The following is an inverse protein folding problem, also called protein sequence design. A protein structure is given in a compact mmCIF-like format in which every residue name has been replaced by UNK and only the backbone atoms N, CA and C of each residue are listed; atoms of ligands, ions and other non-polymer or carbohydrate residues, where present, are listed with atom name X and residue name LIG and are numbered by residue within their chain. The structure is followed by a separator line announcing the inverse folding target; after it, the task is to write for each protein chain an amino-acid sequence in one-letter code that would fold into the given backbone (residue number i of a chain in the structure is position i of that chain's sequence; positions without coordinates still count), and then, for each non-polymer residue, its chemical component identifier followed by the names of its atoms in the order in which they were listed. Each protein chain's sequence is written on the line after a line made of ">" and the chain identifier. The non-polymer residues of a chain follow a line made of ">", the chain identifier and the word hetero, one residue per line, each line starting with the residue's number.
data_IF_290276790561
#
_entry.id   IF_290276790561
#
_cell.length_a   1.000
_cell.length_b   1.000
_cell.length_c   1.000
_cell.angle_alpha   90.00
_cell.angle_beta   90.00
_cell.angle_gamma   90.00
#
_symmetry.space_group_name_H-M   'P 1'
#
loop_
_entity.id
_entity.type
_entity.pdbx_description
1 polymer ?
#
# COMPACT_ATOMS: atom_id res chain seq x y z
N UNK A 1 2.29 60.12 -19.19
CA UNK A 1 2.56 59.35 -18.44
C UNK A 1 1.26 58.21 -17.49
N UNK A 2 1.07 56.94 -18.42
CA UNK A 2 -0.23 55.76 -17.90
C UNK A 2 0.79 54.85 -17.15
N UNK A 3 0.24 54.74 -16.05
CA UNK A 3 0.97 53.48 -15.37
C UNK A 3 0.20 51.90 -15.39
N UNK A 4 0.75 51.39 -16.38
CA UNK A 4 0.27 49.82 -16.72
C UNK A 4 0.20 49.28 -15.01
N UNK A 5 -0.95 49.06 -14.78
CA UNK A 5 -0.65 48.03 -13.25
C UNK A 5 -0.73 46.60 -13.91
N UNK A 6 0.43 45.96 -13.67
CA UNK A 6 0.93 44.47 -13.81
C UNK A 6 -0.51 43.69 -13.03
N UNK A 7 -0.30 43.01 -13.94
CA UNK A 7 -1.60 41.92 -13.79
C UNK A 7 -1.18 40.35 -12.59
N UNK A 8 -2.36 40.98 -11.54
CA UNK A 8 -1.80 40.38 -10.18
C UNK A 8 -1.86 38.69 -10.56
N UNK A 9 -0.76 37.72 -10.27
CA UNK A 9 -0.05 36.58 -10.55
C UNK A 9 -1.33 35.53 -9.39
N UNK A 10 -2.12 36.01 -9.31
CA UNK A 10 -2.74 35.17 -7.77
C UNK A 10 -3.63 34.23 -8.26
N UNK A 11 -3.69 33.40 -9.64
CA UNK A 11 -4.37 32.79 -9.93
C UNK A 11 -3.69 31.17 -9.19
N UNK A 12 -4.94 31.38 -7.94
CA UNK A 12 -5.20 30.26 -7.56
C UNK A 12 -6.71 29.32 -7.82
N UNK A 13 -6.17 28.40 -8.54
CA UNK A 13 -7.17 27.18 -9.30
C UNK A 13 -8.35 27.16 -8.18
N UNK A 14 -9.25 27.09 -8.30
CA UNK A 14 -10.66 26.78 -7.75
C UNK A 14 -11.34 25.50 -7.80
N UNK A 15 -11.09 24.63 -7.24
CA UNK A 15 -11.98 23.27 -6.88
C UNK A 15 -13.54 23.68 -6.87
N UNK A 16 -14.24 23.07 -7.93
CA UNK A 16 -15.57 23.38 -7.97
C UNK A 16 -16.53 21.79 -8.45
N UNK A 17 -16.58 20.99 -7.19
CA UNK A 17 -17.46 19.65 -7.21
C UNK A 17 -19.24 20.42 -7.69
N UNK A 18 -19.36 19.44 -8.71
CA UNK A 18 -20.81 19.97 -8.81
C UNK A 18 -21.79 18.71 -8.30
N UNK A 19 -22.46 18.56 -7.45
CA UNK A 19 -23.76 17.63 -6.28
C UNK A 19 -23.93 18.66 -5.29
N UNK A 20 -24.87 18.36 -4.85
CA UNK A 20 -26.00 19.04 -4.57
C UNK A 20 -25.51 19.78 -3.21
N UNK A 21 -24.33 19.30 -2.43
CA UNK A 21 -24.00 19.47 -0.67
C UNK A 21 -22.27 20.01 -0.88
N UNK A 22 -21.96 20.83 -1.33
CA UNK A 22 -20.88 21.32 -1.45
C UNK A 22 -19.57 21.54 -0.68
N UNK A 23 -18.61 20.20 -0.33
CA UNK A 23 -17.45 20.51 0.36
C UNK A 23 -16.54 21.51 -0.68
N UNK A 24 -15.72 23.16 -0.54
CA UNK A 24 -15.02 23.90 -1.30
C UNK A 24 -13.85 23.04 -0.74
N UNK A 25 -13.02 22.76 -1.15
CA UNK A 25 -10.92 22.91 -0.76
C UNK A 25 -10.61 23.97 -1.39
N UNK A 26 -10.23 24.93 -0.76
CA UNK A 26 -9.43 26.26 -0.98
C UNK A 26 -8.23 26.20 -0.84
N UNK A 27 -7.40 25.60 -1.72
CA UNK A 27 -5.58 25.83 -0.87
C UNK A 27 -5.20 27.34 -1.14
N UNK A 28 -4.96 27.98 0.22
CA UNK A 28 -4.95 29.83 0.33
C UNK A 28 -3.58 29.40 0.92
N UNK A 29 -2.26 28.83 0.76
CA UNK A 29 -1.50 28.87 0.99
C UNK A 29 -0.44 28.66 -0.37
N UNK A 30 0.68 30.12 -0.21
CA UNK A 30 1.51 30.43 -1.30
C UNK A 30 2.81 28.97 -1.58
N UNK A 31 2.57 28.33 -2.97
CA UNK A 31 2.56 27.17 -3.59
C UNK A 31 3.09 26.02 -3.04
N UNK A 32 2.87 26.10 -1.41
CA UNK A 32 3.90 25.26 -0.81
C UNK A 32 3.02 24.00 0.43
N UNK A 33 1.44 24.66 1.12
CA UNK A 33 1.23 24.63 1.69
C UNK A 33 -0.83 24.45 1.57
N UNK A 34 -1.20 23.34 0.89
CA UNK A 34 -2.68 23.40 0.66
C UNK A 34 -3.11 23.29 1.91
N UNK A 35 -3.90 24.30 2.47
CA UNK A 35 -5.01 23.98 3.24
C UNK A 35 -6.11 23.83 2.83
N UNK A 36 -7.09 22.86 3.51
CA UNK A 36 -8.23 22.80 3.49
C UNK A 36 -9.49 23.34 4.11
N UNK A 37 -10.43 24.34 3.47
CA UNK A 37 -11.53 24.37 4.20
C UNK A 37 -12.61 24.13 3.85
N UNK A 38 -13.94 23.25 4.62
CA UNK A 38 -15.07 23.00 4.38
C UNK A 38 -16.54 24.22 4.22
N UNK A 39 -16.93 24.75 3.09
CA UNK A 39 -18.19 25.79 3.76
C UNK A 39 -19.32 25.07 4.75
N UNK A 40 -19.48 25.37 5.19
CA UNK A 40 -20.94 25.15 6.37
C UNK A 40 -20.27 24.95 7.40
N UNK A 41 -19.19 24.68 7.84
CA UNK A 41 -18.66 24.35 9.29
C UNK A 41 -17.57 25.27 9.41
N UNK A 42 -17.51 25.87 10.63
CA UNK A 42 -16.89 26.86 11.76
C UNK A 42 -15.43 26.64 11.04
N UNK A 43 -14.59 27.17 11.02
CA UNK A 43 -13.01 26.75 10.47
C UNK A 43 -12.87 25.77 11.11
N UNK A 44 -12.11 24.83 10.80
CA UNK A 44 -11.57 23.48 11.34
C UNK A 44 -10.58 24.28 12.09
N UNK A 45 -10.85 23.91 13.60
CA UNK A 45 -9.80 24.09 14.36
C UNK A 45 -8.54 23.72 13.72
N UNK A 46 -7.31 24.27 13.54
CA UNK A 46 -6.36 23.81 13.04
C UNK A 46 -5.73 23.14 14.46
N UNK A 47 -5.95 21.72 14.36
CA UNK A 47 -4.82 21.33 15.34
C UNK A 47 -3.91 20.50 14.14
N UNK A 48 -2.75 21.20 14.41
CA UNK A 48 -1.15 21.51 13.21
C UNK A 48 -1.61 21.22 11.50
N UNK A 49 -1.07 22.52 11.21
CA UNK A 49 -0.96 22.31 9.54
C UNK A 49 -0.11 21.23 9.59
N UNK A 50 -0.11 20.38 8.95
CA UNK A 50 0.77 19.61 8.59
C UNK A 50 -0.11 19.87 6.72
N UNK A 51 1.03 19.41 5.94
CA UNK A 51 0.49 19.35 4.19
C UNK A 51 0.15 18.19 3.96
N UNK A 52 -1.31 18.38 3.42
CA UNK A 52 -1.77 17.33 3.02
C UNK A 52 -0.84 16.62 1.82
N UNK A 53 -0.61 15.43 1.25
CA UNK A 53 0.38 14.73 0.63
C UNK A 53 -0.51 13.83 -0.27
N UNK A 54 -0.26 13.36 -1.74
CA UNK A 54 -1.15 12.64 -2.25
C UNK A 54 -0.87 10.95 -1.74
N UNK A 55 -2.41 10.47 -1.92
CA UNK A 55 -2.11 8.82 -1.05
C UNK A 55 -2.77 9.35 0.66
N UNK A 56 -2.69 10.73 0.80
CA UNK A 56 -3.47 10.76 2.40
C UNK A 56 -5.15 11.12 2.24
N UNK A 57 -5.25 9.91 3.71
CA UNK A 57 -6.87 9.88 3.84
C UNK A 57 -8.19 10.92 4.26
N UNK A 58 -8.62 11.43 3.63
CA UNK A 58 -9.51 12.28 4.59
C UNK A 58 -10.59 12.12 4.55
N UNK A 59 -11.19 12.48 6.06
CA UNK A 59 -12.53 12.68 6.66
C UNK A 59 -13.06 13.59 6.29
N UNK A 60 -14.60 13.62 6.12
CA UNK A 60 -15.25 14.63 5.94
C UNK A 60 -16.54 13.86 6.17
N UNK A 61 -16.93 14.61 7.54
CA UNK A 61 -18.27 13.75 8.03
C UNK A 61 -18.35 12.03 8.08
N UNK A 62 -19.07 11.29 7.39
CA UNK A 62 -18.95 10.03 7.72
C UNK A 62 -18.42 9.48 6.16
N UNK A 63 -17.84 10.14 5.36
CA UNK A 63 -17.18 9.78 4.05
C UNK A 63 -15.93 10.07 4.29
N UNK A 64 -15.16 9.17 3.33
CA UNK A 64 -13.26 8.99 3.08
C UNK A 64 -13.34 9.23 2.01
N UNK A 65 -12.31 10.08 1.92
CA UNK A 65 -11.77 10.69 0.42
C UNK A 65 -10.34 10.47 0.54
N UNK A 66 -9.71 9.86 -0.36
CA UNK A 66 -8.58 9.83 -0.99
C UNK A 66 -7.67 11.27 -1.76
N UNK A 67 -6.42 11.85 -1.22
CA UNK A 67 -6.64 12.68 -1.45
C UNK A 67 -5.47 12.46 -3.03
N UNK A 68 -5.51 12.65 -3.99
CA UNK A 68 -4.85 12.58 -5.95
C UNK A 68 -4.35 13.23 -5.62
N UNK A 69 -3.03 13.47 -6.92
CA UNK A 69 -2.61 14.31 -7.66
C UNK A 69 -2.61 14.02 -9.28
N UNK A 70 -2.95 13.03 -9.51
CA UNK A 70 -3.48 12.44 -10.72
C UNK A 70 -4.15 13.43 -11.77
N UNK A 71 -2.72 14.20 -12.21
CA UNK A 71 -2.77 15.41 -13.16
C UNK A 71 -3.95 16.85 -13.09
N UNK A 72 -4.15 16.55 -11.77
CA UNK A 72 -4.94 17.62 -11.12
C UNK A 72 -5.89 17.53 -9.83
N UNK A 73 -4.78 17.98 -8.54
CA UNK A 73 -5.02 17.67 -6.87
C UNK A 73 -6.45 17.56 -6.98
N UNK A 74 -6.98 16.14 -6.75
CA UNK A 74 -8.26 15.70 -6.39
C UNK A 74 -8.68 14.76 -5.04
N UNK A 75 -10.10 15.40 -4.74
CA UNK A 75 -10.45 14.30 -3.63
C UNK A 75 -11.13 13.47 -4.50
N UNK A 76 -10.71 11.59 -4.33
CA UNK A 76 -11.74 10.21 -4.86
C UNK A 76 -12.60 10.36 -3.45
N UNK A 77 -13.60 10.13 -3.31
CA UNK A 77 -14.70 9.32 -2.66
C UNK A 77 -14.21 7.90 -2.68
N UNK A 78 -13.80 7.54 -1.55
CA UNK A 78 -13.85 6.38 -1.22
C UNK A 78 -14.62 4.92 -0.92
N UNK A 79 -15.41 5.71 0.41
CA UNK A 79 -16.55 5.09 1.10
C UNK A 79 -17.20 5.81 2.30
N UNK A 80 -18.45 5.98 2.28
CA UNK A 80 -19.02 5.86 3.93
C UNK A 80 -18.24 5.31 4.54
N UNK A 81 -18.02 5.32 5.97
CA UNK A 81 -17.39 5.10 7.01
C UNK A 81 -18.32 5.78 8.27
N UNK A 82 -19.69 4.93 8.49
CA UNK A 82 -20.40 5.01 8.96
C UNK A 82 -20.38 4.74 10.69
N UNK A 83 -19.12 4.09 10.94
CA UNK A 83 -18.77 3.47 11.63
C UNK A 83 -17.34 3.82 12.48
N UNK A 84 -16.74 5.02 11.67
CA UNK A 84 -15.46 5.05 11.94
C UNK A 84 -14.17 3.87 11.43
N UNK A 85 -14.99 2.90 10.78
CA UNK A 85 -14.00 1.82 10.51
C UNK A 85 -12.97 1.86 9.98
N UNK A 86 -12.60 3.14 9.01
CA UNK A 86 -10.96 2.71 8.34
C UNK A 86 -10.16 3.32 9.80
N UNK A 87 -10.53 4.32 10.53
CA UNK A 87 -9.48 5.16 11.69
C UNK A 87 -9.54 3.84 12.61
N UNK A 88 -9.96 2.67 12.65
CA UNK A 88 -9.91 1.78 13.17
C UNK A 88 -9.11 0.93 12.65
N UNK A 89 -9.58 0.24 11.33
CA UNK A 89 -8.54 0.04 10.46
C UNK A 89 -6.84 0.01 10.67
N UNK A 90 -6.87 1.67 9.88
CA UNK A 90 -5.91 2.73 9.55
C UNK A 90 -5.48 3.89 10.35
N UNK A 91 -5.26 3.34 11.80
CA UNK A 91 -5.44 4.99 12.75
C UNK A 91 -4.39 5.81 11.89
N UNK A 92 -2.87 5.79 11.67
CA UNK A 92 -2.32 6.91 10.78
C UNK A 92 -2.34 7.05 9.36
N UNK A 93 -3.73 6.23 8.76
CA UNK A 93 -3.94 6.42 7.30
C UNK A 93 -2.96 5.36 6.84
N UNK A 94 -3.74 4.99 5.36
CA UNK A 94 -3.58 3.50 4.96
C UNK A 94 -1.88 3.74 4.44
N UNK A 95 -1.37 4.88 3.97
CA UNK A 95 -0.07 5.44 3.22
C UNK A 95 0.77 4.99 4.23
N UNK A 96 0.67 5.27 5.62
CA UNK A 96 1.30 5.41 6.77
C UNK A 96 1.18 3.80 7.67
N UNK A 97 0.93 2.73 6.49
CA UNK A 97 0.69 1.50 7.28
C UNK A 97 2.36 0.91 7.59
N UNK A 98 2.61 0.81 8.96
CA UNK A 98 3.91 0.38 9.74
C UNK A 98 3.69 -0.91 10.52
N UNK A 99 4.79 -1.74 10.36
CA UNK A 99 4.20 -3.62 10.80
C UNK A 99 5.57 -3.85 11.11
N UNK A 100 6.01 -5.18 11.64
CA UNK A 100 7.52 -5.92 11.88
C UNK A 100 6.95 -7.57 11.25
N UNK A 101 7.28 -7.96 10.76
CA UNK A 101 7.06 -9.21 10.04
C UNK A 101 8.02 -10.41 11.43
N UNK A 102 6.77 -11.24 11.31
CA UNK A 102 6.80 -12.41 12.27
C UNK A 102 7.16 -13.75 11.60
N UNK A 103 6.58 -14.06 10.89
CA UNK A 103 6.59 -15.37 10.25
C UNK A 103 7.19 -15.18 8.92
N UNK A 104 7.69 -16.05 7.26
CA UNK A 104 7.98 -16.09 5.85
C UNK A 104 6.87 -15.20 5.04
N UNK A 105 6.33 -14.44 5.29
CA UNK A 105 5.33 -13.87 4.70
C UNK A 105 5.57 -12.69 4.05
N UNK A 106 6.96 -12.54 4.12
CA UNK A 106 7.60 -11.12 3.50
C UNK A 106 7.09 -10.95 1.96
N UNK A 107 6.94 -11.94 1.39
CA UNK A 107 6.35 -11.35 -0.30
C UNK A 107 4.93 -10.73 0.44
N UNK A 108 3.88 -10.80 0.74
CA UNK A 108 2.78 -10.22 0.98
C UNK A 108 2.75 -9.45 1.80
N UNK A 109 3.42 -8.99 2.91
CA UNK A 109 3.66 -8.14 3.54
C UNK A 109 4.80 -6.60 2.79
N UNK A 110 5.46 -7.04 1.71
CA UNK A 110 6.09 -6.14 1.07
C UNK A 110 5.36 -5.77 -0.18
N UNK A 111 4.19 -6.33 -0.28
CA UNK A 111 2.93 -6.14 -1.55
C UNK A 111 2.38 -5.03 -0.56
N UNK A 112 1.56 -5.53 0.54
CA UNK A 112 0.59 -4.04 1.36
C UNK A 112 1.51 -3.41 1.39
N UNK A 113 2.88 -3.29 1.75
CA UNK A 113 3.32 -2.05 2.02
C UNK A 113 3.76 -1.47 0.52
N UNK A 114 3.92 -1.95 -0.53
CA UNK A 114 3.93 -0.97 -1.80
C UNK A 114 2.97 -0.57 -2.68
N UNK A 115 1.35 -1.24 -1.91
CA UNK A 115 0.34 -1.02 -2.78
C UNK A 115 -0.22 0.43 -1.15
N UNK A 116 -0.11 0.37 -0.56
CA UNK A 116 0.22 1.64 0.98
C UNK A 116 0.42 3.00 -0.07
N UNK A 117 1.56 2.89 -0.44
CA UNK A 117 2.11 3.84 -0.78
C UNK A 117 2.00 4.62 -1.99
N UNK A 118 0.99 3.57 -3.03
CA UNK A 118 0.55 4.07 -4.25
C UNK A 118 -1.17 4.66 -4.16
N UNK A 119 -1.39 5.80 -4.18
CA UNK A 119 -2.25 6.54 -3.81
C UNK A 119 -3.89 4.99 -4.61
N UNK A 120 -3.75 4.79 -5.71
CA UNK A 120 -4.94 3.72 -6.15
C UNK A 120 -4.66 2.13 -5.44
N UNK A 121 -3.69 1.85 -5.03
CA UNK A 121 -2.93 0.61 -4.02
C UNK A 121 -3.68 1.22 -2.65
N UNK A 122 -3.69 2.13 -2.28
CA UNK A 122 -4.34 2.26 -0.89
C UNK A 122 -5.82 2.05 -0.81
N UNK A 123 -6.44 2.70 -1.79
CA UNK A 123 -7.62 2.68 -2.11
C UNK A 123 -8.36 1.23 -2.33
N UNK A 124 -7.94 0.09 -2.92
CA UNK A 124 -7.80 -1.29 -3.08
C UNK A 124 -7.71 -2.11 -1.71
N UNK A 125 -6.72 -1.55 -1.34
CA UNK A 125 -6.33 -2.09 0.91
C UNK A 125 -7.71 -1.79 1.33
N UNK A 126 -8.11 -0.64 1.68
CA UNK A 126 -9.47 0.34 2.21
C UNK A 126 -11.06 -0.59 1.35
N UNK A 127 -10.91 -0.68 0.01
CA UNK A 127 -12.59 -1.48 -0.32
C UNK A 127 -12.21 -3.19 -0.24
N UNK A 128 -11.13 -3.68 0.19
CA UNK A 128 -10.79 -5.40 0.44
C UNK A 128 -11.34 -5.15 1.66
N UNK A 129 -11.41 -4.79 2.90
CA UNK A 129 -12.04 -5.01 4.07
C UNK A 129 -14.05 -4.42 3.91
N UNK A 130 -14.28 -5.16 4.27
CA UNK A 130 -16.09 -4.92 4.58
C UNK A 130 -16.25 -4.95 6.42
N UNK A 131 -16.59 -4.11 7.15
CA UNK A 131 -17.22 -4.58 8.08
C UNK A 131 -18.27 -5.34 8.30
N UNK A 132 -18.54 -6.16 9.47
CA UNK A 132 -19.71 -7.06 9.43
C UNK A 132 -20.87 -6.90 10.72
N UNK A 133 -21.66 -7.07 10.50
CA UNK A 133 -22.90 -6.79 12.04
C UNK A 133 -22.15 -6.97 13.11
N UNK A 134 -21.60 -8.22 13.63
CA UNK A 134 -20.78 -9.13 14.37
C UNK A 134 -19.71 -8.65 15.28
N UNK A 135 -19.32 -7.28 14.68
CA UNK A 135 -17.76 -6.90 14.52
C UNK A 135 -16.57 -7.37 14.35
N UNK A 136 -17.09 -8.63 13.33
CA UNK A 136 -16.15 -8.89 12.24
C UNK A 136 -15.85 -8.38 11.26
N UNK A 137 -15.14 -8.69 10.04
CA UNK A 137 -14.86 -8.30 9.03
C UNK A 137 -14.40 -9.41 7.66
N UNK A 138 -14.94 -9.20 6.60
CA UNK A 138 -14.97 -9.75 5.25
C UNK A 138 -14.45 -9.24 4.57
N UNK A 139 -13.20 -10.46 3.75
CA UNK A 139 -12.47 -9.34 3.18
C UNK A 139 -12.63 -10.15 1.62
N UNK A 140 -12.04 -9.17 0.45
CA UNK A 140 -12.24 -9.92 -0.83
C UNK A 140 -11.34 -9.00 -1.10
N UNK A 141 -10.64 -10.51 -2.02
CA UNK A 141 -9.74 -10.20 -2.78
C UNK A 141 -9.85 -9.83 -4.11
N UNK A 142 -9.51 -8.53 -5.20
CA UNK A 142 -9.68 -8.29 -6.27
C UNK A 142 -9.19 -9.19 -7.20
N UNK A 143 -7.99 -10.29 -7.04
CA UNK A 143 -7.91 -11.47 -7.68
C UNK A 143 -8.86 -12.41 -7.84
N UNK A 144 -9.64 -12.39 -6.93
CA UNK A 144 -10.48 -13.83 -6.51
C UNK A 144 -11.84 -12.91 -6.41
N UNK A 145 -12.51 -11.79 -7.02
CA UNK A 145 -13.85 -11.61 -6.64
C UNK A 145 -14.86 -12.10 -6.25
N UNK A 146 -15.49 -13.36 -6.90
CA UNK A 146 -16.05 -13.73 -6.42
C UNK A 146 -16.37 -14.82 -4.79
N UNK A 147 -14.77 -14.45 -3.97
CA UNK A 147 -14.85 -15.31 -3.09
C UNK A 147 -14.32 -14.01 -1.91
N UNK A 148 -15.00 -14.52 -0.54
CA UNK A 148 -14.90 -13.66 0.49
C UNK A 148 -14.39 -14.61 1.78
N UNK A 149 -13.64 -14.15 2.61
CA UNK A 149 -12.89 -14.59 3.97
C UNK A 149 -13.49 -13.38 4.64
N UNK A 150 -14.53 -14.44 5.74
CA UNK A 150 -15.06 -13.77 7.34
C UNK A 150 -13.04 -13.95 7.81
N UNK A 151 -13.14 -12.93 8.45
CA UNK A 151 -12.46 -12.43 9.97
C UNK A 151 -13.52 -12.36 11.04
N UNK A 152 -13.72 -13.38 11.82
CA UNK A 152 -14.47 -13.19 13.06
C UNK A 152 -14.01 -12.39 14.12
N UNK A 153 -14.93 -12.05 14.70
CA UNK A 153 -14.13 -11.27 16.17
C UNK A 153 -13.43 -11.88 16.84
N UNK A 154 -13.02 -13.57 16.52
CA UNK A 154 -12.93 -14.48 17.65
C UNK A 154 -11.08 -14.22 17.44
N UNK A 155 -11.34 -14.97 15.69
CA UNK A 155 -10.01 -14.19 15.37
C UNK A 155 -9.27 -13.21 15.41
N UNK A 156 -9.80 -11.57 15.15
CA UNK A 156 -9.05 -10.83 15.55
C UNK A 156 -9.01 -10.42 17.04
N UNK A 157 -9.69 -11.38 18.38
CA UNK A 157 -9.05 -11.39 19.65
C UNK A 157 -7.54 -12.21 19.88
N UNK A 158 -7.93 -13.54 18.68
CA UNK A 158 -6.57 -14.40 18.31
C UNK A 158 -5.61 -14.06 18.31
N UNK A 159 -5.54 -12.71 17.33
CA UNK A 159 -4.71 -12.06 16.74
C UNK A 159 -3.75 -11.25 17.38
N UNK A 160 -4.15 -10.66 18.54
CA UNK A 160 -3.99 -9.97 19.68
C UNK A 160 -2.24 -10.60 20.16
N UNK A 161 -2.44 -11.80 20.09
CA UNK A 161 -1.58 -12.59 21.32
C UNK A 161 -0.77 -13.68 20.28
N UNK A 162 -0.52 -13.43 19.42
CA UNK A 162 -0.90 -14.85 18.53
C UNK A 162 0.96 -14.36 18.13
N UNK A 163 1.75 -15.40 18.04
CA UNK A 163 3.33 -15.02 17.81
C UNK A 163 3.52 -15.25 16.08
N UNK A 164 2.43 -15.63 15.49
CA UNK A 164 2.45 -16.04 14.16
C UNK A 164 1.78 -14.85 13.20
N UNK A 165 1.79 -14.00 13.99
CA UNK A 165 0.63 -12.84 13.44
C UNK A 165 1.84 -11.52 12.82
N UNK A 166 1.73 -10.55 12.21
CA UNK A 166 2.16 -9.37 11.46
C UNK A 166 1.68 -8.60 13.01
N UNK A 167 3.13 -7.87 13.55
CA UNK A 167 3.16 -6.68 14.50
C UNK A 167 2.79 -5.55 14.28
N UNK A 168 1.63 -5.06 14.29
CA UNK A 168 1.10 -3.66 13.39
C UNK A 168 0.03 -3.26 14.58
N UNK A 169 0.44 -1.94 14.31
CA UNK A 169 -0.69 -0.94 15.46
C UNK A 169 -1.39 -0.86 14.59
N UNK A 170 -1.88 -1.24 12.88
CA UNK A 170 -3.02 -1.16 11.81
C UNK A 170 -4.09 -2.41 11.83
N UNK A 171 -5.02 -2.70 12.33
CA UNK A 171 -5.27 -3.30 12.43
C UNK A 171 -6.22 -4.11 10.99
N UNK A 172 -6.04 -3.10 9.84
CA UNK A 172 -6.27 -3.80 8.68
C UNK A 172 -5.13 -4.18 8.06
N UNK A 173 -4.01 -4.21 8.64
CA UNK A 173 -3.51 -5.53 8.20
C UNK A 173 -2.86 -6.59 8.86
N UNK A 174 -3.13 -6.68 9.78
CA UNK A 174 -3.52 -8.26 10.47
C UNK A 174 -4.85 -9.00 9.81
N UNK A 175 -5.95 -8.35 9.89
CA UNK A 175 -7.06 -8.53 8.89
C UNK A 175 -7.08 -9.27 7.64
N UNK A 176 -6.37 -8.45 6.87
CA UNK A 176 -5.76 -8.97 5.47
C UNK A 176 -4.69 -10.46 5.27
N UNK A 177 -3.79 -9.93 6.02
CA UNK A 177 -2.63 -11.40 6.34
C UNK A 177 -3.74 -12.45 6.85
N UNK A 178 -4.43 -12.58 7.42
CA UNK A 178 -5.26 -13.51 8.35
C UNK A 178 -6.36 -13.82 7.13
N UNK A 179 -7.11 -13.25 6.64
CA UNK A 179 -7.71 -13.38 5.33
C UNK A 179 -7.01 -14.05 4.55
N UNK A 180 -5.46 -13.85 3.98
CA UNK A 180 -5.21 -14.55 3.22
C UNK A 180 -4.73 -15.79 3.84
N UNK A 181 -4.33 -16.30 4.97
CA UNK A 181 -4.19 -17.10 5.84
C UNK A 181 -4.94 -18.30 5.13
N UNK A 182 -6.61 -17.96 5.39
CA UNK A 182 -7.55 -18.77 5.19
C UNK A 182 -7.55 -19.13 3.33
N UNK A 183 -7.49 -18.18 2.69
CA UNK A 183 -7.34 -18.60 1.39
C UNK A 183 -6.27 -19.45 0.92
N UNK A 184 -5.02 -19.26 1.13
CA UNK A 184 -3.85 -20.27 1.21
C UNK A 184 -4.33 -22.23 2.03
N UNK A 185 -5.01 -21.76 2.88
CA UNK A 185 -5.87 -22.77 3.52
C UNK A 185 -6.48 -23.39 2.98
N UNK A 186 -8.10 -22.78 2.14
CA UNK A 186 -8.33 -23.21 0.96
C UNK A 186 -8.20 -24.18 -0.09
N UNK A 187 -7.05 -23.37 -0.37
CA UNK A 187 -6.60 -23.76 -1.67
C UNK A 187 -5.86 -25.22 -1.46
N UNK A 188 -5.23 -25.32 -0.34
CA UNK A 188 -4.25 -26.58 0.23
C UNK A 188 -5.50 -27.58 0.29
N UNK A 189 -6.92 -27.02 1.16
CA UNK A 189 -7.58 -28.26 1.32
C UNK A 189 -7.78 -29.30 0.10
N UNK A 190 -8.31 -28.13 -1.18
CA UNK A 190 -8.42 -28.47 -2.14
C UNK A 190 -8.16 -29.05 -2.76
N UNK A 191 -6.58 -29.39 -2.78
CA UNK A 191 -6.26 -30.72 -3.19
C UNK A 191 -5.42 -31.89 -2.96
N UNK A 192 -6.91 -32.24 -1.59
CA UNK A 192 -7.06 -33.05 -1.30
C UNK A 192 -5.84 -33.81 -0.35
N UNK A 193 -6.47 -34.56 0.42
CA UNK A 193 -5.61 -35.08 1.95
C UNK A 193 -4.21 -35.97 1.22
N UNK A 194 -3.26 -34.65 1.02
CA UNK A 194 -1.45 -35.58 1.70
C UNK A 194 -1.68 -36.13 2.48
N UNK A 195 -0.76 -36.63 2.57
CA UNK A 195 -0.06 -37.76 3.82
C UNK A 195 -1.14 -36.56 4.87
N UNK A 196 -1.85 -38.13 6.39
CA UNK A 196 -1.86 -37.50 7.33
C UNK A 196 -0.74 -37.20 8.28
N UNK A 197 0.07 -37.31 7.45
CA UNK A 197 0.99 -36.85 8.59
C UNK A 197 1.41 -35.05 8.37
N UNK A 198 1.35 -34.42 6.87
CA UNK A 198 1.18 -32.86 6.52
C UNK A 198 -0.10 -32.39 7.43
N UNK A 199 -1.50 -33.22 7.19
CA UNK A 199 -2.19 -32.48 7.99
C UNK A 199 -2.43 -31.89 9.43
N UNK A 200 -1.74 -32.36 9.94
CA UNK A 200 -1.34 -31.60 11.06
C UNK A 200 -0.69 -30.62 11.13
N UNK A 201 0.09 -29.94 9.99
CA UNK A 201 1.17 -28.77 10.25
C UNK A 201 0.36 -27.68 9.43
N UNK A 202 -1.03 -27.75 9.35
CA UNK A 202 -1.61 -26.61 8.43
C UNK A 202 -1.63 -25.29 9.18
N UNK A 203 -0.20 -24.94 10.01
CA UNK A 203 -0.46 -23.25 11.14
C UNK A 203 -0.06 -22.51 10.11
N UNK A 204 -0.37 -21.04 10.26
CA UNK A 204 -0.19 -19.80 9.43
C UNK A 204 0.93 -19.73 9.34
N UNK A 205 1.67 -20.35 9.96
CA UNK A 205 3.55 -20.20 9.65
C UNK A 205 4.11 -20.95 8.51
N UNK A 206 3.20 -22.27 8.37
CA UNK A 206 3.84 -23.35 7.67
C UNK A 206 2.91 -22.62 6.00
N UNK A 207 1.60 -22.20 6.21
CA UNK A 207 0.76 -21.61 4.43
C UNK A 207 1.16 -20.32 3.87
N UNK A 208 1.69 -19.70 5.19
CA UNK A 208 1.91 -18.60 4.80
C UNK A 208 3.75 -18.19 4.16
N UNK A 209 4.62 -19.24 4.93
CA UNK A 209 5.59 -19.56 4.46
C UNK A 209 5.99 -19.23 2.82
N UNK A 210 7.40 -18.75 2.27
CA UNK A 210 7.69 -19.24 1.07
C UNK A 210 6.74 -18.71 -0.12
N UNK A 211 5.73 -17.80 0.06
CA UNK A 211 5.03 -17.10 -1.41
C UNK A 211 5.93 -16.68 -2.22
N UNK A 212 4.85 -16.10 -3.56
CA UNK A 212 5.79 -15.63 -4.43
C UNK A 212 4.94 -14.21 -4.45
N UNK A 213 5.74 -13.25 -5.04
CA UNK A 213 5.59 -11.26 -4.96
C UNK A 213 4.29 -11.25 -5.90
N UNK A 214 4.83 -12.07 -7.35
CA UNK A 214 4.04 -12.05 -8.39
C UNK A 214 2.55 -12.43 -8.20
N UNK A 215 2.63 -13.44 -7.43
CA UNK A 215 1.05 -14.19 -7.09
C UNK A 215 0.30 -12.87 -5.91
N UNK A 216 0.96 -12.91 -4.56
CA UNK A 216 0.27 -11.67 -3.94
C UNK A 216 -0.28 -10.56 -4.56
N UNK A 217 0.71 -9.75 -5.70
CA UNK A 217 0.36 -8.63 -6.44
C UNK A 217 -1.41 -8.82 -7.19
N UNK A 218 -1.21 -10.06 -7.83
CA UNK A 218 -2.07 -10.44 -8.52
C UNK A 218 -3.42 -10.48 -7.24
N UNK A 219 -3.03 -11.28 -6.68
CA UNK A 219 -4.50 -11.58 -5.93
C UNK A 219 -4.82 -10.23 -5.05
N UNK A 220 -3.92 -9.43 -4.54
CA UNK A 220 -4.23 -8.03 -3.82
C UNK A 220 -4.88 -6.86 -4.79
N UNK A 221 -4.78 -7.16 -6.23
CA UNK A 221 -4.96 -6.28 -7.24
C UNK A 221 -6.12 -6.67 -8.38
N UNK A 222 -6.24 -7.37 -8.41
CA UNK A 222 -6.44 -8.40 -9.51
C UNK A 222 -6.15 -8.09 -11.10
N UNK A 223 -4.63 -7.63 -10.95
CA UNK A 223 -4.14 -6.93 -12.28
C UNK A 223 -3.58 -7.81 -12.81
N UNK A 224 -2.84 -8.28 -14.06
CA UNK A 224 -1.72 -8.73 -14.22
C UNK A 224 -0.42 -8.35 -13.84
N UNK A 225 0.85 -8.99 -12.99
CA UNK A 225 1.59 -9.27 -12.80
C UNK A 225 3.01 -9.07 -13.53
N UNK A 226 3.46 -7.90 -13.91
CA UNK A 226 4.67 -7.83 -14.54
C UNK A 226 5.89 -8.54 -14.44
N UNK A 227 6.90 -9.63 -14.57
CA UNK A 227 8.07 -9.98 -14.21
C UNK A 227 9.53 -9.35 -14.79
N UNK A 228 10.16 -9.21 -13.62
CA UNK A 228 11.61 -8.49 -14.44
C UNK A 228 12.59 -9.59 -13.90
N UNK A 229 13.19 -10.33 -14.46
CA UNK A 229 14.66 -11.01 -14.00
C UNK A 229 15.99 -9.88 -13.94
N UNK A 230 16.67 -9.72 -13.01
CA UNK A 230 17.41 -8.58 -12.88
C UNK A 230 18.45 -9.57 -13.67
N UNK A 231 19.04 -10.39 -13.95
CA UNK A 231 20.07 -11.24 -14.44
C UNK A 231 20.38 -11.06 -15.78
N UNK A 232 18.75 -10.56 -16.44
CA UNK A 232 18.76 -9.99 -17.89
C UNK A 232 18.53 -8.24 -18.10
N UNK A 233 18.45 -8.14 -16.97
CA UNK A 233 19.25 -6.48 -16.86
C UNK A 233 20.50 -5.67 -17.09
N UNK A 234 20.64 -5.13 -17.96
CA UNK A 234 22.09 -4.04 -17.91
C UNK A 234 21.90 -3.33 -16.99
N UNK A 235 22.67 -2.38 -17.05
CA UNK A 235 22.50 -0.44 -16.65
C UNK A 235 21.84 0.06 -17.00
N UNK A 236 21.68 -0.23 -18.61
CA UNK A 236 20.60 0.75 -19.37
C UNK A 236 19.53 0.35 -19.74
N UNK A 237 19.22 -0.97 -19.22
CA UNK A 237 17.73 -1.63 -18.98
C UNK A 237 17.23 -1.17 -17.58
N UNK A 238 17.88 -1.49 -16.89
CA UNK A 238 17.91 -1.31 -15.56
C UNK A 238 17.33 0.55 -15.10
N UNK A 239 17.65 0.79 -15.91
CA UNK A 239 17.81 2.53 -15.71
C UNK A 239 16.22 2.96 -16.41
N UNK A 240 16.30 2.18 -17.62
CA UNK A 240 15.07 2.58 -18.26
C UNK A 240 13.53 2.07 -17.54
N UNK A 241 13.80 0.92 -17.15
CA UNK A 241 12.82 -0.03 -16.44
C UNK A 241 12.10 1.21 -15.55
N UNK A 242 13.14 1.01 -14.19
CA UNK A 242 12.98 2.16 -13.67
C UNK A 242 12.34 3.25 -13.63
N UNK A 243 12.59 4.17 -14.56
CA UNK A 243 12.39 5.54 -15.33
C UNK A 243 10.06 5.53 -15.77
N UNK A 244 10.51 3.92 -15.91
CA UNK A 244 9.33 3.53 -16.89
C UNK A 244 7.87 3.28 -15.10
N UNK A 245 8.69 2.19 -14.11
CA UNK A 245 8.01 2.25 -12.87
C UNK A 245 7.54 3.40 -12.12
N UNK A 246 8.70 4.29 -12.50
CA UNK A 246 8.30 6.17 -11.75
C UNK A 246 7.29 6.49 -12.40
N UNK A 247 7.68 6.56 -13.68
CA UNK A 247 6.67 7.71 -14.30
C UNK A 247 4.75 7.18 -14.50
N UNK A 248 4.84 5.87 -14.22
CA UNK A 248 3.34 4.99 -13.67
C UNK A 248 2.60 4.89 -12.79
N UNK A 249 3.96 4.96 -11.93
CA UNK A 249 3.70 4.93 -10.51
C UNK A 249 2.92 3.77 -10.35
N UNK A 250 3.96 2.93 -10.66
CA UNK A 250 3.64 1.05 -10.41
C UNK A 250 4.21 0.66 -9.20
N UNK A 251 3.07 0.24 -8.05
CA UNK A 251 3.40 -0.36 -7.08
C UNK A 251 4.05 -1.70 -7.32
N UNK A 252 5.54 -1.86 -6.85
CA UNK A 252 6.99 -2.72 -7.37
C UNK A 252 7.19 -3.18 -5.90
N UNK A 253 7.80 -4.66 -6.00
CA UNK A 253 8.16 -6.03 -5.42
C UNK A 253 9.44 -6.13 -5.71
N UNK A 254 10.93 -6.48 -4.83
CA UNK A 254 11.86 -7.32 -5.68
C UNK A 254 12.25 -8.33 -4.75
N UNK A 255 12.57 -9.13 -5.11
CA UNK A 255 13.30 -10.09 -4.42
C UNK A 255 15.07 -10.17 -4.57
N UNK A 256 14.94 -11.16 -2.93
CA UNK A 256 17.01 -11.04 -2.93
C UNK A 256 17.26 -12.55 -3.24
N UNK A 257 18.61 -12.96 -3.86
CA UNK A 257 18.70 -14.22 -4.16
C UNK A 257 19.34 -15.14 -3.68
N UNK A 258 20.02 -14.79 -2.71
CA UNK A 258 20.86 -15.39 -1.64
C UNK A 258 21.17 -14.75 -1.33
N UNK A 259 21.99 -15.14 0.25
CA UNK A 259 22.35 -14.31 1.60
C UNK A 259 23.46 -13.43 1.44
N UNK A 260 23.25 -12.22 1.05
CA UNK A 260 24.33 -11.07 0.36
C UNK A 260 24.33 -10.03 1.86
N UNK A 261 25.52 -10.32 2.52
CA UNK A 261 26.33 -9.44 3.05
C UNK A 261 28.02 -9.18 2.78
N UNK A 262 27.54 -8.15 2.12
CA UNK A 262 29.03 -7.37 2.07
C UNK A 262 28.91 -5.89 2.41
N UNK A 263 29.64 -5.04 3.51
CA UNK A 263 29.70 -3.56 4.23
C UNK A 263 29.04 -3.07 4.23
N UNK A 264 28.00 -3.59 4.93
CA UNK A 264 27.20 -3.12 7.09
C UNK A 264 25.92 -2.92 6.34
N UNK A 265 24.62 -2.89 5.58
CA UNK A 265 23.30 -2.95 6.11
C UNK A 265 22.51 -4.07 5.02
N UNK A 266 21.73 -4.62 5.52
CA UNK A 266 21.14 -5.89 5.30
C UNK A 266 20.43 -5.93 3.80
N UNK A 267 20.39 -7.08 3.18
CA UNK A 267 19.66 -8.08 2.61
C UNK A 267 19.31 -9.40 2.88
N UNK A 268 18.59 -9.61 3.37
CA UNK A 268 18.24 -11.39 3.86
C UNK A 268 17.90 -11.67 2.48
N UNK A 269 18.29 -13.00 2.79
CA UNK A 269 17.97 -14.14 1.72
C UNK A 269 16.96 -14.37 0.98
N UNK A 270 16.66 -14.05 -0.55
CA UNK A 270 14.94 -14.96 -0.43
C UNK A 270 14.07 -14.31 0.50
N UNK A 271 14.37 -12.92 0.13
CA UNK A 271 13.54 -12.07 1.21
C UNK A 271 13.06 -10.78 0.33
N UNK A 272 11.70 -10.88 0.81
CA UNK A 272 10.84 -9.69 -0.64
C UNK A 272 11.01 -8.20 0.48
N UNK A 273 11.11 -7.73 -1.06
CA UNK A 273 11.29 -5.89 -0.07
C UNK A 273 10.31 -5.12 -1.67
N UNK A 274 9.76 -4.06 -0.89
CA UNK A 274 9.02 -2.66 -1.27
C UNK A 274 10.40 -2.17 -2.28
N UNK A 275 9.68 -1.33 -3.17
CA UNK A 275 10.24 -0.57 -3.98
C UNK A 275 9.59 1.01 -3.71
N UNK A 276 9.50 1.50 -2.62
CA UNK A 276 9.24 2.56 -1.96
C UNK A 276 9.19 4.01 -2.80
N UNK A 277 10.60 4.13 -3.56
CA UNK A 277 11.14 5.08 -4.01
C UNK A 277 12.09 5.02 -5.18
N UNK A 278 11.86 5.50 -6.07
CA UNK A 278 12.52 5.42 -7.52
C UNK A 278 13.59 7.31 -7.81
N UNK A 279 15.38 7.11 -8.20
CA UNK A 279 15.33 8.08 -8.43
C UNK A 279 16.27 8.23 -9.80
N UNK A 280 16.19 8.23 -10.77
CA UNK A 280 16.74 8.00 -11.84
C UNK A 280 18.03 9.17 -12.24
N UNK A 281 18.11 10.15 -11.34
CA UNK A 281 18.37 11.15 -11.55
C UNK A 281 20.19 10.95 -10.74
N UNK A 282 19.97 10.08 -9.67
CA UNK A 282 20.51 9.79 -8.63
C UNK A 282 21.07 8.30 -8.80
N UNK A 283 20.12 7.39 -9.65
CA UNK A 283 20.40 5.73 -9.95
C UNK A 283 20.44 5.39 -8.66
N UNK A 284 19.45 5.85 -7.79
CA UNK A 284 19.09 5.15 -6.32
C UNK A 284 17.46 4.77 -6.99
N UNK A 285 17.71 3.86 -5.55
CA UNK A 285 16.12 3.26 -5.05
C UNK A 285 16.13 3.30 -3.51
N UNK A 286 14.87 3.78 -3.32
CA UNK A 286 14.95 3.38 -1.86
C UNK A 286 13.62 2.11 -1.57
N UNK A 287 14.28 1.12 -0.34
CA UNK A 287 13.79 -0.23 -0.43
C UNK A 287 13.14 0.03 0.91
N UNK A 288 12.56 -0.99 1.53
CA UNK A 288 11.64 -1.14 2.89
C UNK A 288 11.35 -2.75 2.86
N UNK A 289 11.87 -3.07 4.09
CA UNK A 289 12.19 -4.52 4.78
C UNK A 289 10.81 -4.73 5.51
N UNK A 290 9.96 -6.14 5.30
CA UNK A 290 8.70 -6.18 5.64
C UNK A 290 9.24 -6.42 7.44
N UNK A 291 10.80 -6.95 7.43
CA UNK A 291 10.73 -7.01 9.49
C UNK A 291 11.01 -6.26 10.38
N UNK A 292 11.07 -4.46 9.75
CA UNK A 292 10.47 -3.60 10.26
C UNK A 292 10.63 -2.27 8.80
N UNK A 293 9.05 -2.39 8.39
CA UNK A 293 8.55 -1.27 7.81
C UNK A 293 8.29 0.06 7.57
N UNK A 294 9.24 0.44 9.05
CA UNK A 294 9.03 1.66 9.49
C UNK A 294 10.40 2.19 8.96
N UNK A 295 11.23 1.31 8.78
CA UNK A 295 12.80 1.93 7.99
C UNK A 295 12.79 1.65 6.83
N UNK A 296 13.62 2.68 6.04
CA UNK A 296 13.76 2.64 4.66
C UNK A 296 15.55 2.80 4.67
N UNK A 297 15.78 2.32 3.11
CA UNK A 297 17.06 1.94 2.81
C UNK A 297 17.17 2.13 1.33
N UNK A 298 18.52 3.22 1.04
CA UNK A 298 18.45 3.93 0.09
C UNK A 298 19.90 2.93 -0.93
N UNK A 299 19.73 2.16 -2.06
CA UNK A 299 20.52 1.22 -2.56
C UNK A 299 20.99 1.99 -3.54
N UNK A 300 22.41 2.14 -4.46
CA UNK A 300 22.50 2.26 -5.83
C UNK A 300 21.77 1.09 -6.92
N UNK A 301 21.28 1.65 -8.31
CA UNK A 301 20.85 0.37 -8.99
C UNK A 301 22.31 -0.39 -9.07
N UNK A 302 23.00 -0.50 -9.09
CA UNK A 302 24.25 -1.13 -9.13
C UNK A 302 24.13 -2.11 -7.76
N UNK A 303 24.05 -1.98 -6.35
CA UNK A 303 23.51 -2.61 -5.83
C UNK A 303 22.55 -3.39 -5.69
N UNK A 304 21.46 -2.51 -6.01
CA UNK A 304 20.66 -3.70 -6.83
C UNK A 304 20.86 -4.64 -7.49
N UNK A 305 21.17 -4.67 -8.89
CA UNK A 305 21.24 -5.96 -9.80
C UNK A 305 22.04 -7.06 -8.79
N UNK A 306 23.05 -6.10 -8.46
CA UNK A 306 23.83 -6.88 -7.36
C UNK A 306 23.02 -8.14 -6.56
N UNK A 307 22.11 -7.96 -5.74
CA UNK A 307 21.76 -7.98 -4.85
C UNK A 307 20.24 -8.64 -4.90
N UNK A 308 19.24 -8.04 -5.72
CA UNK A 308 17.96 -8.77 -6.68
C UNK A 308 17.51 -9.51 -7.63
N UNK A 309 17.04 -10.85 -7.33
CA UNK A 309 17.08 -11.29 -8.21
C UNK A 309 15.81 -11.29 -9.37
N UNK A 310 15.11 -10.96 -9.21
CA UNK A 310 13.46 -10.49 -10.10
C UNK A 310 13.07 -9.30 -9.15
N UNK A 311 12.16 -8.52 -10.24
CA UNK A 311 11.61 -7.59 -9.53
C UNK A 311 9.80 -7.77 -10.30
N UNK A 312 8.97 -7.46 -9.60
CA UNK A 312 7.18 -7.30 -9.75
C UNK A 312 6.88 -6.78 -9.70
N UNK A 313 5.79 -6.25 -10.45
CA UNK A 313 5.41 -4.46 -10.34
C UNK A 313 3.84 -5.18 -11.18
N UNK A 314 2.83 -3.89 -10.91
CA UNK A 314 1.33 -3.81 -11.51
C UNK A 314 1.03 -2.63 -12.21
N UNK A 315 0.75 -2.39 -12.92
CA UNK A 315 0.25 -1.31 -13.85
C UNK A 315 -1.57 -0.79 -13.09
N UNK A 316 -1.50 -0.23 -11.96
CA UNK A 316 -3.26 0.09 -11.63
C UNK A 316 -3.77 1.28 -12.41
N UNK A 317 -2.91 1.75 -13.41
CA UNK A 317 -3.97 2.84 -14.65
C UNK A 317 -4.62 2.30 -15.54
N UNK A 318 -4.81 0.72 -15.63
CA UNK A 318 -5.53 0.34 -16.90
C UNK A 318 -6.44 -0.13 -16.10
N UNK A 319 -7.40 0.29 -15.41
CA UNK A 319 -8.96 0.50 -15.31
C UNK A 319 -9.52 1.37 -15.26
#
# INVERSE_FOLDING_TARGET
>A
MHSYAAPDSRVGEFFRLKNDDKIIIRNSGNNSKIQVRINGQGPLKPKESSEIKPGDTLKLGNQVYLFDKDNNYKLRFIRKDEKDTINKLFPLGVKNIDFCQSIGDCYLLSTLKSLSKNPRGAELLMKMIEPMSDGGYKVTFPGLPKESFEVTRQDIQNMGNAEDSVKSNHLGVKIIEHAYFKLRKNVDESLGPEDPRISKYKTKLVLLNFGDIGEALYLLTGMKTLFFPTEKLDDKMIKELFKTLKANNMPTVAMTGKNISPQGNMTKSMHAYCISEINPEKEEVTIINPDDSSKESKISYKTFLENFTYISCVNLKSQ
#
